data_IF_807055051653
#
_entry.id   IF_807055051653
#
_cell.length_a   1.000
_cell.length_b   1.000
_cell.length_c   1.000
_cell.angle_alpha   90.00
_cell.angle_beta   90.00
_cell.angle_gamma   90.00
#
_symmetry.space_group_name_H-M   'P 1'
#
loop_
_entity.id
_entity.type
_entity.pdbx_description
1 polymer ?
#
# COMPACT_ATOMS: atom_id res chain seq x y z
N UNK A 1 21.49 -4.87 3.71
CA UNK A 1 20.70 -3.51 4.48
C UNK A 1 19.33 -4.22 4.98
N UNK A 2 19.48 -3.09 6.15
CA UNK A 2 17.91 -3.26 7.05
C UNK A 2 17.59 -1.71 6.62
N UNK A 3 16.08 -1.73 6.12
CA UNK A 3 15.58 -0.46 6.55
C UNK A 3 14.38 -0.56 6.98
N UNK A 4 13.85 0.45 7.54
CA UNK A 4 12.60 0.65 7.76
C UNK A 4 12.18 2.28 7.42
N UNK A 5 10.89 1.68 6.77
CA UNK A 5 9.90 3.30 5.79
C UNK A 5 9.04 3.58 7.24
N UNK A 6 8.36 4.51 7.56
CA UNK A 6 7.11 4.63 8.25
C UNK A 6 6.39 6.20 7.63
N UNK A 7 5.10 5.88 7.40
CA UNK A 7 4.36 6.49 6.90
C UNK A 7 3.04 6.68 7.92
N UNK A 8 3.10 8.06 8.15
CA UNK A 8 1.45 8.70 8.43
C UNK A 8 0.72 9.54 7.75
N UNK A 9 -0.36 9.08 7.99
CA UNK A 9 -1.33 9.29 7.23
C UNK A 9 -2.58 9.95 7.81
N UNK A 10 -3.19 11.07 7.74
CA UNK A 10 -4.28 11.76 8.57
C UNK A 10 -5.10 12.21 7.27
N UNK A 11 -6.09 11.89 7.16
CA UNK A 11 -7.28 12.21 6.29
C UNK A 11 -8.31 13.10 6.96
N UNK A 12 -8.71 14.20 7.01
CA UNK A 12 -10.52 14.38 7.19
C UNK A 12 -11.48 13.88 6.02
N UNK A 13 -12.17 13.31 5.73
CA UNK A 13 -13.54 12.79 4.88
C UNK A 13 -14.78 13.98 5.28
N UNK A 14 -15.79 14.09 3.99
CA UNK A 14 -16.59 14.08 4.07
C UNK A 14 -17.63 13.51 3.12
N UNK A 15 -18.98 13.31 3.37
CA UNK A 15 -19.53 13.30 1.83
C UNK A 15 -21.72 13.51 2.12
N UNK A 16 -22.01 13.79 1.37
CA UNK A 16 -23.12 14.38 1.54
C UNK A 16 -24.55 12.92 1.60
N UNK A 17 -25.26 13.11 2.34
CA UNK A 17 -26.57 12.24 2.61
C UNK A 17 -26.74 11.42 1.53
N UNK A 18 -27.05 9.99 2.13
CA UNK A 18 -27.75 8.52 1.14
C UNK A 18 -28.91 8.65 1.46
N UNK A 19 -29.70 7.56 0.29
CA UNK A 19 -31.02 7.50 0.32
C UNK A 19 -31.57 7.26 1.52
N UNK A 20 -31.10 6.78 2.75
CA UNK A 20 -31.21 6.21 3.99
C UNK A 20 -31.07 6.78 5.32
N UNK A 21 -29.71 8.16 4.91
CA UNK A 21 -29.48 8.76 6.20
C UNK A 21 -29.50 10.25 5.85
N UNK A 22 -30.06 10.92 5.78
CA UNK A 22 -30.24 12.27 5.61
C UNK A 22 -29.29 13.70 6.27
N UNK A 23 -28.09 13.12 6.70
CA UNK A 23 -27.32 14.28 7.38
C UNK A 23 -25.67 13.79 6.84
N UNK A 24 -25.27 15.08 6.33
CA UNK A 24 -23.95 14.60 6.21
C UNK A 24 -22.54 13.91 6.90
N UNK A 25 -21.50 12.61 6.13
CA UNK A 25 -20.83 11.76 6.56
C UNK A 25 -20.22 12.41 7.07
N UNK A 26 -19.26 12.59 7.44
CA UNK A 26 -17.77 12.96 8.24
C UNK A 26 -17.17 12.44 9.10
N UNK A 27 -15.61 12.07 9.22
CA UNK A 27 -14.93 12.06 10.34
C UNK A 27 -12.86 12.13 9.86
N UNK A 28 -12.80 11.17 10.21
CA UNK A 28 -11.09 11.38 10.05
C UNK A 28 -10.71 9.71 9.56
N UNK A 29 -9.73 9.44 9.03
CA UNK A 29 -9.71 8.19 8.97
C UNK A 29 -7.56 8.37 9.19
N UNK A 30 -7.68 7.75 10.14
CA UNK A 30 -5.48 7.97 10.18
C UNK A 30 -4.94 6.57 9.77
N UNK A 31 -4.00 6.66 9.18
CA UNK A 31 -3.13 5.17 8.61
C UNK A 31 -1.70 5.48 9.16
N UNK A 32 -1.12 4.38 9.93
CA UNK A 32 0.21 4.22 10.45
C UNK A 32 0.23 2.92 9.78
N UNK A 33 1.65 2.91 9.15
CA UNK A 33 2.37 2.23 7.80
C UNK A 33 3.65 1.91 8.30
N UNK A 34 4.23 1.01 8.71
CA UNK A 34 5.86 0.89 8.57
C UNK A 34 5.76 -0.70 7.96
N UNK A 35 7.17 -0.37 7.26
CA UNK A 35 7.73 -1.21 5.58
C UNK A 35 9.17 -1.40 6.12
N UNK A 36 9.23 -2.17 7.02
CA UNK A 36 10.59 -3.22 7.37
C UNK A 36 11.09 -3.98 6.44
N UNK A 37 12.45 -3.84 5.58
CA UNK A 37 12.95 -4.68 4.78
C UNK A 37 14.12 -4.93 5.02
N UNK A 38 14.47 -6.22 4.33
CA UNK A 38 16.16 -6.69 4.21
C UNK A 38 16.52 -7.14 3.03
N UNK A 39 17.92 -6.23 2.51
CA UNK A 39 18.17 -6.72 1.58
C UNK A 39 19.21 -7.54 1.42
N UNK A 40 19.55 -8.44 1.00
CA UNK A 40 21.07 -9.51 0.62
C UNK A 40 21.14 -9.57 -0.72
N UNK A 41 22.34 -8.83 -0.92
CA UNK A 41 23.64 -9.32 -1.94
C UNK A 41 23.76 -10.72 -2.50
N UNK A 42 23.02 -10.77 -3.33
CA UNK A 42 23.04 -12.46 -4.16
C UNK A 42 24.27 -12.62 -5.09
N UNK A 43 24.91 -11.49 -5.34
CA UNK A 43 26.33 -11.71 -5.74
C UNK A 43 26.70 -9.85 -5.85
N UNK A 44 27.86 -9.37 -6.90
CA UNK A 44 28.27 -8.03 -7.32
C UNK A 44 27.55 -7.53 -8.34
N UNK A 45 26.42 -8.12 -8.43
CA UNK A 45 25.20 -7.67 -9.55
C UNK A 45 24.02 -7.89 -8.82
N UNK A 46 23.58 -8.87 -8.02
CA UNK A 46 22.20 -9.61 -7.59
C UNK A 46 21.93 -9.13 -6.47
N UNK A 47 20.67 -8.59 -6.27
CA UNK A 47 20.29 -8.20 -5.07
C UNK A 47 18.82 -8.92 -4.74
N UNK A 48 18.04 -9.31 -3.83
CA UNK A 48 16.85 -9.69 -3.17
C UNK A 48 16.36 -8.76 -1.95
N UNK A 49 15.22 -8.10 -1.93
CA UNK A 49 14.70 -7.53 -1.05
C UNK A 49 13.82 -8.72 -0.79
N UNK A 50 12.94 -8.38 0.71
CA UNK A 50 11.79 -8.65 1.55
C UNK A 50 11.16 -7.77 1.99
N UNK A 51 10.40 -7.08 1.85
CA UNK A 51 9.70 -6.19 2.45
C UNK A 51 8.41 -6.72 3.19
N UNK A 52 7.89 -6.35 4.26
CA UNK A 52 6.38 -6.80 4.82
C UNK A 52 5.44 -5.62 5.62
N UNK A 53 5.11 -5.25 4.95
CA UNK A 53 3.45 -4.03 5.74
C UNK A 53 2.82 -4.64 6.72
N UNK A 54 3.25 -3.53 7.53
CA UNK A 54 2.58 -3.86 9.23
C UNK A 54 2.08 -2.34 9.46
N UNK A 55 0.64 -2.52 10.04
CA UNK A 55 -0.11 -1.11 10.32
C UNK A 55 -1.43 -1.62 10.52
N UNK A 56 -2.02 0.12 10.78
CA UNK A 56 -3.37 0.17 11.04
C UNK A 56 -3.72 1.23 10.00
N UNK A 57 -5.21 1.24 10.08
CA UNK A 57 -5.83 1.92 9.67
C UNK A 57 -7.19 2.47 10.36
N UNK A 58 -8.06 3.65 11.11
CA UNK A 58 -8.43 4.11 11.96
C UNK A 58 -9.14 5.07 11.66
N UNK A 59 -10.59 4.36 11.12
CA UNK A 59 -11.43 5.80 10.75
C UNK A 59 -12.44 6.15 12.39
N UNK A 60 -12.78 7.18 12.14
CA UNK A 60 -13.24 8.24 13.56
C UNK A 60 -14.63 8.77 12.46
N UNK A 61 -15.65 8.24 13.43
CA UNK A 61 -16.92 8.96 12.74
C UNK A 61 -17.40 10.49 13.32
N UNK A 62 -17.43 11.46 13.25
CA UNK A 62 -17.28 12.88 13.79
C UNK A 62 -19.01 13.21 13.65
N UNK A 63 -19.71 13.01 13.52
CA UNK A 63 -21.11 13.48 13.37
C UNK A 63 -21.71 12.74 14.71
N UNK A 64 -22.98 14.05 15.73
CA UNK A 64 -23.23 13.84 16.93
C UNK A 64 -24.70 12.66 16.19
N UNK A 65 -24.63 11.77 15.55
CA UNK A 65 -25.82 10.84 15.24
C UNK A 65 -25.07 9.49 15.33
N UNK A 66 -26.00 8.60 15.44
CA UNK A 66 -25.57 6.97 14.67
C UNK A 66 -26.33 6.94 13.10
N UNK A 67 -24.67 6.21 12.49
CA UNK A 67 -24.78 6.30 11.03
C UNK A 67 -24.72 4.69 10.76
N UNK A 68 -25.54 3.74 9.66
CA UNK A 68 -25.13 2.69 9.35
C UNK A 68 -24.04 1.81 8.09
N UNK A 69 -23.23 2.93 7.92
CA UNK A 69 -22.46 2.96 6.80
C UNK A 69 -21.27 3.10 7.63
N UNK A 70 -21.26 4.26 8.59
CA UNK A 70 -19.68 4.52 9.24
C UNK A 70 -20.19 4.41 10.93
N UNK A 71 -18.68 4.21 11.29
CA UNK A 71 -18.25 4.01 12.91
C UNK A 71 -17.06 3.89 12.77
N UNK A 72 -16.86 4.48 14.65
CA UNK A 72 -15.42 3.80 15.08
C UNK A 72 -14.95 2.45 14.20
N UNK A 73 -14.03 2.69 13.63
CA UNK A 73 -13.53 1.09 13.46
C UNK A 73 -12.41 1.43 12.99
N UNK A 74 -11.66 0.01 12.82
CA UNK A 74 -10.43 0.07 12.27
C UNK A 74 -9.76 -1.51 11.90
N UNK A 75 -8.47 -1.16 10.99
CA UNK A 75 -8.29 -2.35 10.14
C UNK A 75 -7.82 -4.00 10.64
N UNK A 76 -7.49 -3.54 12.17
CA UNK A 76 -6.94 -4.64 12.93
C UNK A 76 -8.33 -5.71 13.84
N UNK A 77 -9.58 -5.37 13.67
CA UNK A 77 -10.52 -5.94 13.77
C UNK A 77 -11.39 -6.57 12.67
N UNK A 78 -11.69 -8.15 12.99
CA UNK A 78 -12.52 -8.70 11.75
C UNK A 78 -13.81 -8.00 11.56
N UNK A 79 -14.75 -7.49 10.50
CA UNK A 79 -16.10 -7.19 10.50
C UNK A 79 -17.18 -8.19 9.40
N UNK A 80 -18.12 -8.26 9.38
CA UNK A 80 -19.35 -8.68 8.56
C UNK A 80 -18.61 -8.89 7.06
N UNK A 81 -18.03 -7.72 6.28
CA UNK A 81 -17.20 -8.26 4.93
C UNK A 81 -15.45 -7.46 5.01
N UNK A 82 -14.76 -7.95 6.28
CA UNK A 82 -13.30 -7.58 6.35
C UNK A 82 -13.18 -8.42 7.14
N UNK A 83 -11.85 -9.01 6.55
CA UNK A 83 -10.86 -10.11 7.79
C UNK A 83 -9.71 -8.63 7.86
N UNK A 84 -9.78 -8.98 9.51
CA UNK A 84 -8.81 -7.93 10.40
C UNK A 84 -7.26 -8.14 10.32
N UNK A 85 -6.44 -7.40 11.02
CA UNK A 85 -5.08 -7.65 11.29
C UNK A 85 -4.21 -6.80 11.21
N UNK A 86 -2.61 -6.49 11.68
CA UNK A 86 -1.58 -5.77 11.51
C UNK A 86 -0.88 -6.15 10.60
N UNK A 87 -0.73 -7.32 9.29
CA UNK A 87 -0.25 -7.68 7.96
C UNK A 87 -1.11 -7.14 7.01
N UNK A 88 -0.25 -6.28 6.50
CA UNK A 88 -0.12 -5.69 4.89
C UNK A 88 0.14 -6.69 4.17
N UNK A 89 0.70 -5.92 2.58
CA UNK A 89 1.03 -6.84 1.13
C UNK A 89 2.76 -6.98 2.08
N UNK A 90 2.74 -7.95 1.47
CA UNK A 90 4.76 -8.47 1.38
C UNK A 90 5.10 -8.67 0.12
N UNK A 91 6.19 -7.85 0.16
CA UNK A 91 6.99 -7.64 -0.93
C UNK A 91 8.24 -8.23 -1.46
N UNK A 92 8.61 -8.92 -2.37
CA UNK A 92 9.51 -10.09 -2.89
C UNK A 92 10.12 -8.94 -4.53
N UNK A 93 11.39 -8.45 -4.29
CA UNK A 93 12.15 -7.88 -5.49
C UNK A 93 13.37 -8.38 -5.37
N UNK A 94 13.31 -8.33 -7.07
CA UNK A 94 15.61 -9.07 -7.23
C UNK A 94 15.64 -7.93 -8.14
N UNK A 95 16.54 -7.02 -8.29
CA UNK A 95 17.49 -6.53 -8.69
C UNK A 95 18.32 -6.67 -9.48
N UNK A 96 18.88 -6.52 -10.61
CA UNK A 96 20.22 -6.35 -11.39
C UNK A 96 20.54 -4.89 -11.24
N UNK A 97 22.32 -5.30 -11.17
CA UNK A 97 22.92 -3.61 -11.19
C UNK A 97 23.73 -3.91 -12.78
N UNK A 98 22.74 -3.00 -13.58
CA UNK A 98 23.47 -2.65 -14.89
C UNK A 98 25.04 -2.05 -15.28
N UNK A 99 24.61 -0.97 -14.54
CA UNK A 99 25.96 0.40 -14.23
C UNK A 99 26.57 -0.24 -13.16
N UNK A 100 28.05 -0.28 -13.14
CA UNK A 100 28.50 -0.48 -11.58
C UNK A 100 30.12 -0.02 -11.36
N UNK A 101 29.75 1.29 -10.84
CA UNK A 101 30.62 1.73 -10.24
C UNK A 101 31.48 1.67 -9.39
N UNK A 102 31.60 0.99 -8.69
CA UNK A 102 31.95 -0.51 -7.47
C UNK A 102 31.64 0.68 -6.15
N UNK A 103 32.82 0.89 -5.87
CA UNK A 103 33.06 1.99 -4.16
C UNK A 103 33.29 3.78 -4.45
N UNK A 104 33.67 3.70 -6.02
CA UNK A 104 33.66 5.01 -6.47
C UNK A 104 32.66 5.69 -6.46
N UNK A 105 32.92 7.00 -6.95
CA UNK A 105 32.03 7.87 -8.03
C UNK A 105 31.81 7.46 -8.84
N UNK A 106 30.51 7.65 -9.64
CA UNK A 106 30.26 7.31 -10.68
C UNK A 106 28.46 6.76 -10.59
N UNK A 107 28.06 6.21 -12.28
CA UNK A 107 26.60 5.38 -12.72
C UNK A 107 26.23 4.76 -11.86
N UNK A 108 24.91 4.40 -11.36
CA UNK A 108 24.37 3.07 -10.85
C UNK A 108 22.99 3.08 -11.68
N UNK A 109 22.60 2.16 -12.69
CA UNK A 109 21.42 1.62 -12.88
C UNK A 109 21.06 0.11 -12.33
N UNK A 110 19.79 0.00 -11.87
CA UNK A 110 19.00 -1.09 -11.53
C UNK A 110 18.14 -0.88 -12.76
N UNK A 111 18.01 -2.29 -12.56
CA UNK A 111 16.21 -2.98 -12.93
C UNK A 111 16.18 -4.20 -12.17
N UNK A 112 14.65 -3.89 -11.59
CA UNK A 112 14.03 -4.55 -10.61
C UNK A 112 13.17 -5.39 -11.37
N UNK A 113 12.33 -6.49 -11.03
CA UNK A 113 11.26 -6.93 -10.98
C UNK A 113 11.05 -7.68 -9.48
N UNK A 114 9.85 -7.92 -9.33
CA UNK A 114 8.99 -8.56 -8.20
C UNK A 114 7.76 -8.85 -7.85
N UNK A 115 7.39 -9.44 -6.66
CA UNK A 115 5.72 -9.75 -6.79
C UNK A 115 5.40 -9.40 -5.17
N UNK A 116 4.38 -8.43 -5.58
CA UNK A 116 3.50 -8.18 -4.19
C UNK A 116 2.29 -9.60 -3.85
N UNK A 117 2.45 -10.18 -2.38
CA UNK A 117 1.81 -10.83 -2.47
C UNK A 117 0.81 -10.72 -1.44
N UNK A 118 0.00 -10.41 -1.66
CA UNK A 118 -1.55 -9.66 -0.28
C UNK A 118 -1.56 -10.31 0.90
N UNK A 119 -2.09 -9.99 1.74
CA UNK A 119 -2.26 -10.45 3.16
C UNK A 119 -4.01 -10.75 3.29
N UNK A 120 -4.53 -11.28 4.12
CA UNK A 120 -5.39 -11.85 4.71
C UNK A 120 -5.75 -10.34 5.15
N UNK A 121 -5.45 -9.04 5.56
CA UNK A 121 -6.39 -7.90 5.76
C UNK A 121 -6.82 -7.42 4.79
N UNK A 122 -8.45 -7.54 4.02
CA UNK A 122 -8.81 -7.46 2.87
C UNK A 122 -10.15 -7.23 3.05
N UNK A 123 -10.87 -6.36 2.23
CA UNK A 123 -11.82 -6.67 2.26
C UNK A 123 -12.61 -8.01 1.24
N UNK A 124 -13.78 -8.68 2.12
CA UNK A 124 -14.20 -10.22 1.56
C UNK A 124 -15.58 -9.90 0.84
N UNK A 125 -16.02 -8.89 0.76
CA UNK A 125 -17.32 -8.30 -0.66
C UNK A 125 -17.38 -6.89 -0.35
N UNK A 126 -17.95 -6.63 -1.70
CA UNK A 126 -17.96 -4.99 -2.22
C UNK A 126 -18.69 -4.00 -1.26
N UNK A 127 -17.92 -3.15 -0.54
CA UNK A 127 -18.37 -2.27 0.40
C UNK A 127 -19.68 -1.10 -0.76
N UNK A 128 -19.93 -1.46 -1.08
CA UNK A 128 -20.26 -0.50 -2.29
C UNK A 128 -21.97 -1.58 -2.58
N UNK A 129 -22.86 -0.92 -2.31
CA UNK A 129 -24.40 -1.46 -2.26
C UNK A 129 -25.06 -0.73 -3.66
N UNK A 130 -25.94 -1.61 -4.24
CA UNK A 130 -26.18 -1.44 -5.90
C UNK A 130 -27.84 -0.37 -5.41
N UNK A 131 -28.41 0.73 -5.98
CA UNK A 131 -29.38 0.71 -5.80
C UNK A 131 -31.04 0.01 -5.43
N UNK A 132 -31.33 0.22 -4.27
CA UNK A 132 -32.58 -0.66 -3.64
C UNK A 132 -32.34 -1.80 -3.04
N UNK A 133 -31.02 -2.02 -2.71
CA UNK A 133 -30.53 -3.44 -1.44
C UNK A 133 -30.74 -2.96 -0.47
N UNK A 134 -31.09 -3.14 0.15
CA UNK A 134 -30.94 -3.31 2.00
C UNK A 134 -29.38 -3.02 2.14
N UNK A 135 -29.28 -1.58 2.52
CA UNK A 135 -27.59 -1.39 3.53
C UNK A 135 -27.75 -2.40 4.47
N UNK A 136 -26.73 -3.26 4.77
CA UNK A 136 -26.01 -4.03 5.55
C UNK A 136 -24.57 -3.07 6.39
N UNK A 137 -24.19 -3.37 7.42
CA UNK A 137 -23.03 -2.54 8.03
C UNK A 137 -21.85 -3.53 6.96
N UNK A 138 -20.70 -2.23 6.76
CA UNK A 138 -19.87 -2.83 5.51
C UNK A 138 -18.72 -2.16 6.63
N UNK A 139 -17.48 -2.09 5.75
CA UNK A 139 -16.24 -1.56 6.13
C UNK A 139 -15.82 -1.33 4.74
N UNK A 140 -15.08 0.26 4.38
CA UNK A 140 -14.63 0.60 3.15
C UNK A 140 -13.17 0.59 2.74
N UNK A 141 -12.22 -0.02 4.02
CA UNK A 141 -10.81 0.10 3.93
C UNK A 141 -10.09 -1.32 4.49
N UNK A 142 -9.04 -1.22 3.84
CA UNK A 142 -8.37 -2.80 4.70
C UNK A 142 -7.01 -2.11 4.54
N UNK A 143 -5.95 -3.38 5.11
CA UNK A 143 -4.41 -2.95 4.79
C UNK A 143 -3.88 -3.27 3.35
N UNK A 144 -4.78 -4.60 3.02
CA UNK A 144 -4.38 -5.03 1.77
C UNK A 144 -5.83 -5.16 0.81
N UNK A 145 -5.62 -5.07 -0.82
CA UNK A 145 -6.47 -5.47 -1.88
C UNK A 145 -6.17 -7.23 -1.81
N UNK A 146 -5.93 -7.88 -1.24
CA UNK A 146 -6.29 -9.19 -1.80
C UNK A 146 -5.74 -9.13 -2.90
N UNK A 147 -5.26 -8.52 -4.02
CA UNK A 147 -4.55 -8.97 -4.91
C UNK A 147 -3.16 -9.29 -5.19
N UNK A 148 -2.67 -9.55 -6.10
CA UNK A 148 -1.34 -10.05 -6.58
C UNK A 148 -0.86 -9.03 -7.23
N UNK A 149 0.43 -8.96 -7.25
CA UNK A 149 0.92 -7.54 -8.19
C UNK A 149 2.06 -8.10 -8.63
N UNK A 150 2.87 -7.72 -9.69
CA UNK A 150 3.78 -7.47 -10.67
C UNK A 150 4.21 -6.42 -10.35
N UNK A 151 5.67 -6.50 -9.97
CA UNK A 151 6.39 -5.32 -10.04
C UNK A 151 7.58 -4.90 -10.86
N UNK A 152 7.80 -4.14 -11.16
CA UNK A 152 8.95 -3.50 -12.31
C UNK A 152 9.52 -2.09 -11.48
N UNK A 153 10.64 -2.29 -11.85
CA UNK A 153 11.46 -1.30 -11.22
C UNK A 153 12.41 -0.45 -12.05
N UNK A 154 12.68 0.57 -12.63
CA UNK A 154 14.15 1.18 -12.74
C UNK A 154 14.05 1.88 -12.22
N UNK A 155 15.82 1.91 -11.28
CA UNK A 155 16.67 3.39 -10.65
C UNK A 155 17.91 3.87 -11.30
N UNK A 156 18.26 4.91 -11.30
CA UNK A 156 19.70 5.44 -11.43
C UNK A 156 20.06 6.18 -10.89
N UNK A 157 21.00 5.98 -10.44
CA UNK A 157 21.33 6.97 -9.08
C UNK A 157 23.28 7.37 -9.35
N UNK A 158 23.78 8.17 -9.74
CA UNK A 158 25.08 9.23 -9.66
C UNK A 158 25.47 9.31 -8.44
N UNK A 159 26.65 8.64 -7.76
CA UNK A 159 26.93 9.24 -6.56
C UNK A 159 28.48 9.78 -7.19
N UNK A 160 28.32 10.60 -6.06
CA UNK A 160 29.74 12.26 -6.29
C UNK A 160 30.44 12.45 -5.38
N UNK A 161 31.72 13.12 -5.19
CA UNK A 161 32.53 13.53 -3.95
C UNK A 161 31.79 14.66 -3.46
N UNK A 162 30.44 14.94 -3.65
CA UNK A 162 30.17 16.31 -3.04
C UNK A 162 28.78 16.17 -2.92
N UNK A 163 28.01 17.09 -1.87
CA UNK A 163 26.50 17.49 -1.66
C UNK A 163 25.64 18.05 -2.51
N UNK A 164 24.76 17.15 -2.79
CA UNK A 164 23.91 15.93 -2.36
C UNK A 164 24.80 14.60 -2.59
N UNK A 165 25.43 13.69 -2.13
CA UNK A 165 26.29 12.43 -2.11
C UNK A 165 25.98 12.01 -3.31
N UNK A 166 24.54 11.71 -3.64
CA UNK A 166 23.75 10.75 -4.40
C UNK A 166 22.81 11.83 -4.72
N UNK A 167 22.78 11.61 -6.40
CA UNK A 167 21.62 12.27 -7.52
C UNK A 167 20.86 11.61 -8.24
N UNK A 168 19.51 11.07 -8.64
CA UNK A 168 19.26 10.21 -8.70
C UNK A 168 17.36 9.90 -8.86
N UNK A 169 17.13 8.86 -9.22
CA UNK A 169 15.49 8.41 -9.50
C UNK A 169 15.13 6.96 -9.50
N UNK A 170 14.08 7.20 -9.26
CA UNK A 170 13.56 5.41 -9.15
C UNK A 170 12.08 5.48 -10.21
N UNK A 171 12.10 4.41 -10.80
CA UNK A 171 10.48 4.50 -11.71
C UNK A 171 9.93 3.02 -11.09
N UNK A 172 8.70 2.96 -10.27
CA UNK A 172 8.09 1.79 -9.99
C UNK A 172 6.85 1.64 -10.80
N UNK A 173 6.89 -0.16 -11.20
CA UNK A 173 4.86 -0.12 -11.89
C UNK A 173 5.03 -1.27 -11.27
N UNK A 174 3.45 -1.28 -10.49
CA UNK A 174 2.95 -2.09 -10.09
C UNK A 174 1.62 -3.01 -11.01
N UNK A 175 1.50 -4.04 -11.38
CA UNK A 175 0.34 -4.06 -12.21
C UNK A 175 -0.38 -5.37 -11.60
N UNK A 176 -1.61 -5.25 -11.05
CA UNK A 176 -2.39 -6.26 -11.10
C UNK A 176 -2.63 -7.50 -11.70
N UNK A 177 -1.79 -8.38 -11.14
CA UNK A 177 -2.07 -9.95 -11.86
C UNK A 177 -3.59 -10.15 -12.64
N UNK A 178 -4.33 -10.42 -11.36
CA UNK A 178 -5.34 -10.79 -11.52
C UNK A 178 -6.55 -10.12 -10.46
N UNK A 179 -7.75 -10.43 -10.37
CA UNK A 179 -8.40 -10.25 -9.14
C UNK A 179 -8.33 -10.91 -8.09
N UNK A 180 -8.48 -10.12 -6.66
CA UNK A 180 -8.85 -10.96 -5.16
C UNK A 180 -9.80 -12.22 -5.64
N UNK A 181 -9.84 -12.93 -4.77
CA UNK A 181 -10.93 -14.31 -4.35
C UNK A 181 -12.04 -13.49 -4.37
N UNK A 182 -12.46 -12.29 -3.77
CA UNK A 182 -13.77 -11.51 -3.49
C UNK A 182 -13.91 -10.82 -4.85
N UNK A 183 -13.20 -11.43 -6.03
CA UNK A 183 -13.83 -10.46 -7.15
C UNK A 183 -13.06 -8.75 -7.48
N UNK A 184 -12.18 -8.51 -6.36
CA UNK A 184 -12.09 -6.89 -6.57
C UNK A 184 -10.67 -6.76 -7.10
N UNK A 185 -10.74 -5.80 -8.34
CA UNK A 185 -9.60 -5.82 -8.97
C UNK A 185 -8.94 -4.07 -8.62
N UNK A 186 -7.53 -4.60 -8.32
CA UNK A 186 -6.67 -3.75 -7.85
C UNK A 186 -6.64 -2.81 -9.28
N UNK A 187 -5.95 -1.48 -8.70
CA UNK A 187 -5.29 -0.25 -9.78
C UNK A 187 -3.75 -0.58 -9.95
N UNK A 188 -3.91 -0.19 -11.41
CA UNK A 188 -2.32 -0.27 -11.49
C UNK A 188 -1.83 1.22 -10.91
N UNK A 189 -0.20 0.79 -10.73
CA UNK A 189 0.28 2.02 -9.40
C UNK A 189 1.23 1.76 -10.56
N UNK A 190 1.99 3.53 -10.81
CA UNK A 190 3.20 3.93 -11.03
C UNK A 190 3.59 5.46 -10.34
N UNK A 191 4.62 4.85 -9.72
CA UNK A 191 5.96 5.45 -9.04
C UNK A 191 6.72 6.53 -9.33
N UNK A 192 7.35 7.56 -9.29
CA UNK A 192 8.47 7.88 -9.87
C UNK A 192 8.57 8.99 -8.57
N UNK A 193 10.11 8.15 -8.07
CA UNK A 193 11.19 9.15 -6.95
C UNK A 193 12.47 9.78 -7.59
N UNK A 194 12.85 10.94 -7.09
CA UNK A 194 14.11 11.55 -7.23
C UNK A 194 14.47 12.73 -6.08
#
# INVERSE_FOLDING_TARGET
MLGVDFNYQFIDWQHDPTPDEEFHHLGTLTALVSSPNITVGLSNWWNISLIQILGNRYMTWGADTTSKHHRDEGSETNFDNAIGGYLGDSRILVRYLLLNAGRGPGARLFFGGGLVIPSDNSLTSSPFFNPGSIVEEHRHFSMSEGVYKAIFETQFFIKRMKNPVFIGGALTIEEPLRESEYGFQASRLIDLSF
#
